data_IF_278759730205
#
_entry.id   IF_278759730205
#
_cell.length_a   1.000
_cell.length_b   1.000
_cell.length_c   1.000
_cell.angle_alpha   90.00
_cell.angle_beta   90.00
_cell.angle_gamma   90.00
#
_symmetry.space_group_name_H-M   'P 1'
#
loop_
_entity.id
_entity.type
_entity.pdbx_description
1 polymer ?
2 non-polymer ?
3 non-polymer ?
4 water ?
#
# COMPACT_ATOMS: atom_id res chain seq x y z
N UNK A 1 -16.91 9.03 5.55
CA UNK A 1 -15.66 8.18 5.46
C UNK A 1 -16.06 6.79 4.97
N UNK A 2 -15.19 6.14 4.19
CA UNK A 2 -15.34 4.76 3.72
C UNK A 2 -15.14 3.83 4.89
N UNK A 3 -15.73 2.68 4.87
CA UNK A 3 -15.56 1.67 5.92
C UNK A 3 -14.24 0.93 5.72
N UNK A 4 -13.50 0.84 6.78
CA UNK A 4 -12.18 0.16 6.81
C UNK A 4 -12.39 -1.10 7.58
N UNK A 5 -11.90 -2.27 7.18
CA UNK A 5 -11.16 -2.47 5.94
C UNK A 5 -12.02 -2.26 4.70
N UNK A 6 -11.42 -1.74 3.65
CA UNK A 6 -12.08 -1.35 2.39
C UNK A 6 -11.47 -2.19 1.27
N UNK A 7 -12.27 -2.77 0.41
CA UNK A 7 -11.82 -3.51 -0.78
C UNK A 7 -12.11 -2.70 -2.04
N UNK A 8 -11.10 -2.32 -2.78
CA UNK A 8 -11.23 -1.64 -4.05
C UNK A 8 -10.96 -2.66 -5.15
N UNK A 9 -11.95 -3.10 -5.93
CA UNK A 9 -11.69 -4.00 -7.05
C UNK A 9 -10.82 -3.27 -8.06
N UNK A 10 -9.89 -3.99 -8.67
CA UNK A 10 -9.00 -3.50 -9.73
C UNK A 10 -9.32 -4.32 -10.97
N UNK A 11 -10.27 -3.88 -11.83
CA UNK A 11 -10.78 -4.84 -12.84
C UNK A 11 -9.76 -5.25 -13.88
N UNK A 12 -9.58 -6.53 -14.04
CA UNK A 12 -8.54 -7.03 -14.94
C UNK A 12 -7.16 -6.82 -14.39
N UNK A 13 -7.06 -6.64 -13.10
CA UNK A 13 -5.74 -6.49 -12.49
C UNK A 13 -5.10 -5.17 -12.73
N UNK A 14 -3.84 -5.11 -12.42
CA UNK A 14 -3.04 -3.89 -12.64
C UNK A 14 -2.23 -4.03 -13.91
N UNK A 15 -1.67 -2.92 -14.32
CA UNK A 15 -0.95 -2.81 -15.60
C UNK A 15 -0.08 -1.59 -15.51
N UNK A 16 1.09 -1.53 -16.13
CA UNK A 16 1.81 -0.29 -16.13
C UNK A 16 0.95 0.86 -16.64
N UNK A 17 1.17 1.99 -15.96
CA UNK A 17 0.48 3.29 -16.17
C UNK A 17 -0.80 3.41 -15.38
N UNK A 18 -1.17 2.40 -14.59
CA UNK A 18 -2.30 2.53 -13.67
C UNK A 18 -1.84 3.19 -12.38
N UNK A 19 -2.54 4.25 -12.02
CA UNK A 19 -2.23 5.03 -10.80
C UNK A 19 -3.35 4.85 -9.81
N UNK A 20 -3.03 4.38 -8.62
CA UNK A 20 -3.99 4.18 -7.54
C UNK A 20 -3.75 5.23 -6.49
N UNK A 21 -4.79 5.93 -6.11
CA UNK A 21 -4.70 7.04 -5.14
C UNK A 21 -5.55 6.75 -3.94
N UNK A 22 -4.95 6.86 -2.77
CA UNK A 22 -5.62 6.66 -1.49
C UNK A 22 -5.51 7.99 -0.74
N UNK A 23 -6.64 8.46 -0.29
CA UNK A 23 -6.70 9.67 0.57
C UNK A 23 -7.29 9.26 1.89
N UNK A 24 -6.63 9.64 2.96
CA UNK A 24 -7.19 9.39 4.29
C UNK A 24 -6.48 10.21 5.32
N UNK A 25 -6.83 10.00 6.55
CA UNK A 25 -6.24 10.71 7.71
C UNK A 25 -5.82 9.67 8.71
N UNK A 26 -4.60 9.73 9.20
CA UNK A 26 -4.15 8.76 10.20
C UNK A 26 -4.88 9.02 11.52
N UNK A 27 -5.35 7.98 12.16
CA UNK A 27 -5.96 8.14 13.49
C UNK A 27 -4.92 8.65 14.47
N UNK A 28 -5.38 9.28 15.57
CA UNK A 28 -4.49 9.65 16.66
C UNK A 28 -3.92 8.33 17.25
N UNK A 29 -2.66 8.39 17.67
CA UNK A 29 -2.09 7.19 18.33
C UNK A 29 -2.18 5.93 17.44
N UNK A 30 -1.97 6.09 16.14
CA UNK A 30 -2.02 4.95 15.18
C UNK A 30 -0.92 3.98 15.52
N UNK A 31 -1.20 2.71 15.25
CA UNK A 31 -0.15 1.67 15.31
C UNK A 31 0.25 1.14 13.93
N UNK A 32 -0.69 0.94 13.02
CA UNK A 32 -0.32 0.35 11.74
C UNK A 32 -1.34 0.68 10.70
N UNK A 33 -0.92 0.65 9.45
CA UNK A 33 -1.74 0.81 8.23
C UNK A 33 -1.30 -0.30 7.29
N UNK A 34 -2.20 -0.81 6.44
CA UNK A 34 -1.82 -1.73 5.37
C UNK A 34 -2.55 -1.44 4.09
N UNK A 35 -1.80 -1.43 3.01
CA UNK A 35 -2.35 -1.60 1.65
C UNK A 35 -1.94 -2.96 1.19
N UNK A 36 -2.90 -3.76 0.74
CA UNK A 36 -2.65 -5.14 0.24
C UNK A 36 -3.14 -5.27 -1.18
N UNK A 37 -2.27 -5.26 -2.16
CA UNK A 37 -2.63 -5.57 -3.56
C UNK A 37 -2.67 -7.06 -3.67
N UNK A 38 -3.84 -7.62 -3.90
CA UNK A 38 -4.05 -9.06 -3.81
C UNK A 38 -4.27 -9.71 -5.15
N UNK A 39 -3.69 -10.90 -5.27
CA UNK A 39 -3.97 -11.85 -6.35
C UNK A 39 -4.66 -13.04 -5.73
N UNK A 40 -5.98 -13.06 -5.71
CA UNK A 40 -6.66 -14.04 -4.88
C UNK A 40 -6.23 -13.96 -3.43
N UNK A 41 -5.86 -15.09 -2.83
CA UNK A 41 -5.37 -15.04 -1.44
C UNK A 41 -3.93 -14.58 -1.34
N UNK A 42 -3.20 -14.49 -2.42
CA UNK A 42 -1.82 -13.99 -2.35
C UNK A 42 -1.84 -12.49 -2.25
N UNK A 43 -0.82 -11.95 -1.59
CA UNK A 43 -0.62 -10.50 -1.51
C UNK A 43 0.58 -10.17 -2.37
N UNK A 44 0.35 -9.63 -3.56
CA UNK A 44 1.45 -9.26 -4.44
C UNK A 44 2.32 -8.18 -3.82
N UNK A 45 1.68 -7.21 -3.17
CA UNK A 45 2.38 -6.05 -2.60
C UNK A 45 1.65 -5.61 -1.37
N UNK A 46 2.25 -5.83 -0.23
CA UNK A 46 1.87 -5.38 1.12
C UNK A 46 2.71 -4.16 1.46
N UNK A 47 2.04 -3.04 1.70
CA UNK A 47 2.69 -1.77 2.06
C UNK A 47 2.21 -1.44 3.46
N UNK A 48 3.09 -1.49 4.45
CA UNK A 48 2.70 -1.54 5.87
C UNK A 48 3.49 -0.53 6.68
N UNK A 49 3.00 0.71 6.78
CA UNK A 49 3.53 1.62 7.79
C UNK A 49 3.29 1.10 9.20
N UNK A 50 4.39 0.98 9.96
CA UNK A 50 4.39 0.56 11.39
C UNK A 50 4.80 1.77 12.22
N UNK A 51 3.91 2.22 13.08
CA UNK A 51 4.16 3.42 13.90
C UNK A 51 4.93 3.11 15.16
N UNK A 52 5.03 1.86 15.55
CA UNK A 52 5.74 1.54 16.80
C UNK A 52 6.25 0.12 16.66
N UNK A 53 7.37 -0.07 16.04
CA UNK A 53 8.10 -1.34 16.07
C UNK A 53 9.36 -1.06 16.88
N UNK A 54 9.34 -1.51 18.14
CA UNK A 54 10.46 -1.22 19.06
C UNK A 54 10.68 0.30 19.16
N UNK A 55 9.59 1.03 19.19
CA UNK A 55 9.62 2.51 19.38
C UNK A 55 10.28 3.22 18.20
N UNK A 56 10.31 2.58 17.03
CA UNK A 56 10.70 3.17 15.74
C UNK A 56 9.54 3.09 14.79
N UNK A 57 9.45 4.07 13.89
CA UNK A 57 8.51 4.08 12.73
C UNK A 57 9.23 3.52 11.50
N UNK A 58 8.62 2.57 10.78
CA UNK A 58 9.21 1.98 9.57
C UNK A 58 8.08 1.57 8.65
N UNK A 59 8.37 1.61 7.37
CA UNK A 59 7.48 0.99 6.37
C UNK A 59 8.05 -0.38 6.02
N UNK A 60 7.22 -1.38 6.20
CA UNK A 60 7.52 -2.77 5.79
C UNK A 60 6.76 -3.09 4.52
N UNK A 61 7.44 -3.60 3.52
CA UNK A 61 6.82 -4.10 2.29
C UNK A 61 7.15 -5.57 2.14
N UNK A 62 6.21 -6.34 1.62
CA UNK A 62 6.42 -7.79 1.44
C UNK A 62 5.36 -8.34 0.49
N UNK A 63 5.49 -9.62 0.22
CA UNK A 63 4.59 -10.43 -0.62
C UNK A 63 4.22 -11.65 0.18
N UNK A 64 2.98 -12.08 0.05
CA UNK A 64 2.47 -13.31 0.70
C UNK A 64 2.08 -14.27 -0.42
N UNK A 65 2.69 -15.45 -0.45
CA UNK A 65 2.45 -16.50 -1.46
C UNK A 65 2.07 -17.79 -0.74
N UNK A 66 0.91 -18.34 -1.08
CA UNK A 66 0.45 -19.61 -0.47
C UNK A 66 0.48 -19.45 1.04
N UNK A 67 0.05 -18.30 1.53
CA UNK A 67 -0.07 -18.02 2.99
C UNK A 67 1.26 -17.81 3.67
N UNK A 68 2.37 -17.66 2.97
CA UNK A 68 3.67 -17.40 3.59
C UNK A 68 4.18 -16.03 3.20
N UNK A 69 4.58 -15.25 4.18
CA UNK A 69 5.27 -13.98 3.94
C UNK A 69 6.69 -14.23 3.46
N UNK A 70 7.18 -13.45 2.55
CA UNK A 70 8.53 -13.53 2.01
C UNK A 70 9.52 -12.63 2.73
N UNK A 71 10.56 -12.22 2.04
CA UNK A 71 11.62 -11.34 2.58
C UNK A 71 11.08 -9.92 2.64
N UNK A 72 11.11 -9.30 3.81
CA UNK A 72 10.65 -7.92 3.98
C UNK A 72 11.60 -6.97 3.29
N UNK A 73 11.08 -5.89 2.75
CA UNK A 73 11.84 -4.72 2.32
C UNK A 73 11.46 -3.58 3.25
N UNK A 74 12.43 -2.92 3.88
CA UNK A 74 12.18 -1.86 4.89
C UNK A 74 12.67 -0.51 4.44
N UNK A 75 11.84 0.49 4.69
CA UNK A 75 12.08 1.91 4.38
C UNK A 75 11.90 2.65 5.68
N UNK A 76 13.00 3.23 6.13
CA UNK A 76 13.04 4.07 7.34
C UNK A 76 12.44 5.46 7.11
N UNK A 77 12.40 5.97 5.88
CA UNK A 77 11.71 7.25 5.61
C UNK A 77 10.22 7.03 5.87
N UNK A 78 9.62 7.91 6.66
CA UNK A 78 8.31 7.62 7.25
C UNK A 78 7.51 8.89 7.21
N UNK A 79 6.76 9.15 6.13
CA UNK A 79 6.12 10.44 5.94
C UNK A 79 4.79 10.61 6.67
N UNK A 80 4.25 9.56 7.25
CA UNK A 80 2.93 9.56 7.93
C UNK A 80 3.08 10.12 9.33
N UNK A 81 2.08 10.88 9.76
CA UNK A 81 1.97 11.36 11.15
C UNK A 81 0.58 11.08 11.70
N UNK A 82 0.52 10.58 12.92
CA UNK A 82 -0.74 10.40 13.59
C UNK A 82 -1.56 11.69 13.56
N UNK A 83 -2.83 11.58 13.26
CA UNK A 83 -3.73 12.74 13.21
C UNK A 83 -3.76 13.47 11.90
N UNK A 84 -2.89 13.20 10.92
CA UNK A 84 -2.73 14.06 9.74
C UNK A 84 -3.23 13.42 8.45
N UNK A 85 -3.81 14.22 7.55
CA UNK A 85 -4.21 13.73 6.25
C UNK A 85 -3.02 13.43 5.37
N UNK A 86 -3.19 12.37 4.59
CA UNK A 86 -2.18 11.87 3.66
C UNK A 86 -2.79 11.54 2.32
N UNK A 87 -1.92 11.46 1.34
CA UNK A 87 -2.21 10.94 -0.01
C UNK A 87 -1.18 9.91 -0.33
N UNK A 88 -1.61 8.70 -0.63
CA UNK A 88 -0.69 7.65 -1.13
C UNK A 88 -1.00 7.49 -2.60
N UNK A 89 -0.01 7.57 -3.46
CA UNK A 89 -0.14 7.28 -4.89
C UNK A 89 0.75 6.10 -5.21
N UNK A 90 0.16 5.07 -5.79
CA UNK A 90 0.89 3.87 -6.20
C UNK A 90 0.80 3.83 -7.71
N UNK A 91 1.89 4.03 -8.40
CA UNK A 91 1.94 3.99 -9.87
C UNK A 91 2.55 2.67 -10.26
N UNK A 92 1.78 1.87 -11.00
CA UNK A 92 2.34 0.59 -11.49
C UNK A 92 3.28 0.92 -12.66
N UNK A 93 4.50 0.45 -12.55
CA UNK A 93 5.50 0.59 -13.63
C UNK A 93 5.90 -0.81 -14.07
N UNK A 94 6.64 -0.96 -15.19
CA UNK A 94 6.91 -2.28 -15.73
C UNK A 94 7.61 -3.18 -14.73
N UNK A 95 8.53 -2.70 -13.91
CA UNK A 95 9.30 -3.59 -13.04
C UNK A 95 8.95 -3.44 -11.55
N UNK A 96 8.13 -2.45 -11.20
CA UNK A 96 7.86 -2.18 -9.78
C UNK A 96 6.56 -1.42 -9.60
N UNK A 97 6.10 -1.46 -8.36
CA UNK A 97 5.17 -0.45 -7.86
C UNK A 97 5.97 0.73 -7.39
N UNK A 98 5.59 1.91 -7.78
CA UNK A 98 6.27 3.15 -7.36
C UNK A 98 5.34 3.92 -6.44
N UNK A 99 5.76 4.18 -5.22
CA UNK A 99 4.89 4.82 -4.20
C UNK A 99 5.38 6.22 -3.88
N UNK A 100 4.48 7.19 -3.95
CA UNK A 100 4.71 8.57 -3.51
C UNK A 100 3.71 8.86 -2.42
N UNK A 101 4.15 9.54 -1.37
CA UNK A 101 3.24 10.00 -0.30
C UNK A 101 3.29 11.51 -0.23
N UNK A 102 2.17 12.14 -0.27
CA UNK A 102 2.11 13.62 -0.20
C UNK A 102 2.97 14.19 -1.30
N UNK A 103 2.89 13.65 -2.51
CA UNK A 103 3.57 14.12 -3.73
C UNK A 103 5.09 13.92 -3.68
N UNK A 104 5.66 13.24 -2.71
CA UNK A 104 7.10 12.97 -2.66
C UNK A 104 7.31 11.48 -2.83
N UNK A 105 8.21 11.12 -3.70
CA UNK A 105 8.61 9.74 -3.92
C UNK A 105 9.03 9.12 -2.62
N UNK A 106 8.57 7.93 -2.33
CA UNK A 106 8.91 7.22 -1.09
C UNK A 106 9.73 5.98 -1.40
N UNK A 107 9.20 5.04 -2.20
CA UNK A 107 9.88 3.75 -2.40
C UNK A 107 9.36 3.13 -3.66
N UNK A 108 10.07 2.12 -4.10
CA UNK A 108 9.57 1.24 -5.17
C UNK A 108 9.74 -0.17 -4.69
N UNK A 109 8.88 -1.04 -5.19
CA UNK A 109 8.82 -2.47 -4.83
C UNK A 109 8.79 -3.26 -6.10
N UNK A 110 9.84 -4.03 -6.31
CA UNK A 110 9.94 -4.84 -7.54
C UNK A 110 8.84 -5.88 -7.60
N UNK A 111 8.32 -6.15 -8.79
CA UNK A 111 7.26 -7.18 -8.95
C UNK A 111 7.79 -8.57 -8.63
N UNK A 112 7.25 -9.21 -7.64
CA UNK A 112 7.51 -10.62 -7.35
C UNK A 112 6.42 -11.48 -7.96
N UNK A 113 5.18 -11.06 -7.85
CA UNK A 113 4.04 -11.63 -8.58
C UNK A 113 4.11 -11.07 -9.97
N UNK A 114 4.13 -11.94 -10.95
CA UNK A 114 4.40 -11.61 -12.36
C UNK A 114 3.10 -11.39 -13.13
N UNK A 115 2.02 -12.04 -12.68
CA UNK A 115 0.73 -11.96 -13.37
C UNK A 115 -0.01 -10.71 -12.92
N UNK A 116 0.44 -9.57 -13.40
CA UNK A 116 -0.13 -8.27 -12.96
C UNK A 116 -1.63 -8.20 -13.21
N UNK A 117 -2.06 -8.80 -14.30
CA UNK A 117 -3.49 -8.75 -14.67
C UNK A 117 -4.35 -9.63 -13.78
N UNK A 118 -3.76 -10.32 -12.80
CA UNK A 118 -4.54 -11.10 -11.82
C UNK A 118 -4.49 -10.46 -10.45
N UNK A 119 -3.82 -9.31 -10.30
CA UNK A 119 -3.79 -8.57 -9.01
C UNK A 119 -4.99 -7.65 -8.99
N UNK A 120 -6.13 -8.19 -8.57
CA UNK A 120 -7.46 -7.66 -8.95
C UNK A 120 -8.18 -7.05 -7.75
N UNK A 121 -7.52 -6.93 -6.61
CA UNK A 121 -8.16 -6.24 -5.48
C UNK A 121 -7.10 -5.48 -4.70
N UNK A 122 -7.48 -4.33 -4.17
CA UNK A 122 -6.67 -3.61 -3.18
C UNK A 122 -7.45 -3.55 -1.88
N UNK A 123 -6.91 -4.14 -0.85
CA UNK A 123 -7.44 -4.03 0.51
C UNK A 123 -6.76 -2.90 1.24
N UNK A 124 -7.52 -2.08 1.93
CA UNK A 124 -6.97 -0.92 2.70
C UNK A 124 -7.44 -1.09 4.12
N UNK A 125 -6.54 -1.20 5.09
CA UNK A 125 -6.87 -1.53 6.47
C UNK A 125 -5.97 -0.78 7.44
N UNK A 126 -6.37 -0.83 8.70
CA UNK A 126 -5.57 -0.25 9.77
C UNK A 126 -6.09 1.09 10.23
N UNK A 127 -5.19 1.87 10.80
CA UNK A 127 -5.57 2.92 11.77
C UNK A 127 -5.73 4.21 11.03
N UNK A 128 -6.69 4.27 10.10
CA UNK A 128 -6.96 5.48 9.30
C UNK A 128 -8.45 5.75 9.28
N UNK A 129 -8.78 6.96 8.99
CA UNK A 129 -10.09 7.35 8.44
C UNK A 129 -9.88 7.43 6.94
N UNK A 130 -10.57 6.61 6.19
CA UNK A 130 -10.36 6.54 4.74
C UNK A 130 -11.32 7.48 4.03
N UNK A 131 -10.81 8.41 3.28
CA UNK A 131 -11.61 9.40 2.56
C UNK A 131 -11.98 8.86 1.18
N UNK A 132 -11.02 8.35 0.43
CA UNK A 132 -11.30 7.89 -0.95
C UNK A 132 -10.22 6.93 -1.38
N UNK A 133 -10.60 6.08 -2.30
CA UNK A 133 -9.68 5.11 -2.91
C UNK A 133 -10.09 5.01 -4.37
N UNK A 134 -9.22 5.26 -5.29
CA UNK A 134 -9.60 5.31 -6.73
C UNK A 134 -8.43 4.98 -7.60
N UNK A 135 -8.64 4.85 -8.89
CA UNK A 135 -7.53 4.64 -9.84
C UNK A 135 -7.83 5.37 -11.13
N UNK A 136 -6.80 5.57 -11.91
CA UNK A 136 -6.91 6.20 -13.23
C UNK A 136 -5.74 5.66 -14.04
N UNK A 137 -5.88 5.68 -15.37
CA UNK A 137 -4.80 5.29 -16.29
C UNK A 137 -4.16 6.56 -16.74
N UNK A 138 -2.88 6.75 -16.54
CA UNK A 138 -2.12 7.94 -16.98
C UNK A 138 -1.26 7.58 -18.18
X LIG B 1 2.75 -14.80 -10.75
X LIG C 1 3.94 -9.86 9.92
X LIG C 1 5.22 -8.66 6.74
X LIG C 1 4.20 -9.22 7.69
X LIG C 1 2.00 -8.76 8.81
X LIG C 1 -3.56 -3.28 9.42
X LIG C 1 -0.12 -7.90 9.19
X LIG C 1 2.84 -7.72 12.11
X LIG C 1 5.68 -3.75 14.80
X LIG C 1 5.62 -10.98 11.13
X LIG C 1 2.67 -9.06 10.15
X LIG C 1 3.12 -7.84 10.81
X LIG C 1 4.63 -9.95 11.13
X LIG C 1 2.97 -8.34 7.73
X LIG C 1 4.81 -9.26 8.99
X LIG C 1 1.11 -7.63 8.87
X LIG C 1 3.36 -6.99 7.95
X LIG C 1 6.36 -9.49 6.67
X LIG C 1 -0.45 -8.99 9.47
X LIG C 1 2.19 -8.53 12.74
X LIG C 1 3.56 -6.59 12.76
X LIG C 1 -0.96 -6.69 9.26
X LIG C 1 -2.31 -6.83 9.56
X LIG C 1 -0.48 -5.41 9.00
X LIG C 1 -3.13 -5.73 9.62
X LIG C 1 -1.32 -4.32 9.04
X LIG C 1 -2.64 -4.46 9.38
X LIG C 1 4.67 -6.94 13.53
X LIG C 1 3.20 -5.25 12.72
X LIG C 1 5.37 -5.98 14.23
X LIG C 1 3.86 -4.27 13.43
X LIG C 1 2.05 -4.85 11.91
X LIG C 1 4.95 -4.69 14.16
X LIG C 1 1.90 -3.68 11.58
X LIG C 1 1.21 -5.74 11.68
#
# INVERSE_FOLDING_TARGET
MLIVPYNLPLPGGVVPRMLITILGTVKPNANRIALDFQRGNDVAFHFNPRFNENNRRVIVCNTKLDNNWGREERQSVFPFESGKPFKIQVLVEPDHFKVAVNDAHLLQYNHRVKKLNEISKLGISGDIDLTSASYTMI
CL CL
5A4 C1 C6 C5 C3 C10 C9 C8 F1 C7 C2 O2 O1 C4 O5 O3 O4 O6 O8 O7 CA1 CB1 CB2 CB6 CB3 CB5 CB4 CA6 CA2 CA5 CA3 N1 CA4 ON1 ON2
#
